data_IF_022763709016
#
_entry.id   IF_022763709016
#
_cell.length_a   1.000
_cell.length_b   1.000
_cell.length_c   1.000
_cell.angle_alpha   90.00
_cell.angle_beta   90.00
_cell.angle_gamma   90.00
#
_symmetry.space_group_name_H-M   'P 1'
#
loop_
_entity.id
_entity.type
_entity.pdbx_description
1 polymer ?
#
# COMPACT_ATOMS: atom_id res chain seq x y z
N UNK A 1 -4.04 -8.61 2.36
CA UNK A 1 -4.52 -7.80 3.27
C UNK A 1 -3.93 -6.40 3.72
N UNK A 2 -4.96 -5.85 3.15
CA UNK A 2 -4.71 -4.27 3.67
C UNK A 2 -5.27 -3.68 4.99
N UNK A 3 -5.93 -4.81 5.49
CA UNK A 3 -6.83 -3.83 6.84
C UNK A 3 -8.51 -3.60 6.61
N UNK A 4 -9.31 -4.45 5.70
CA UNK A 4 -10.66 -4.27 5.46
C UNK A 4 -10.91 -4.24 6.36
N UNK A 5 -12.79 -4.12 6.90
CA UNK A 5 -12.87 -4.80 7.46
C UNK A 5 -13.61 -5.86 7.53
N UNK A 6 -13.77 -6.41 6.28
CA UNK A 6 -14.08 -7.80 6.10
C UNK A 6 -13.10 -8.69 6.09
N UNK A 7 -11.89 -8.30 6.30
CA UNK A 7 -10.64 -9.08 6.00
C UNK A 7 -10.19 -9.16 7.99
N UNK A 8 -10.86 -8.55 8.84
CA UNK A 8 -10.66 -9.03 10.20
C UNK A 8 -10.28 -10.14 10.44
N UNK A 9 -10.80 -11.09 9.99
CA UNK A 9 -10.55 -12.47 10.56
C UNK A 9 -9.23 -12.95 10.01
N UNK A 10 -8.55 -12.39 9.08
CA UNK A 10 -7.53 -12.83 8.21
C UNK A 10 -6.00 -12.54 9.10
N UNK A 11 -5.72 -14.00 9.41
CA UNK A 11 -4.46 -13.82 9.95
C UNK A 11 -2.62 -13.59 9.11
N UNK A 12 -3.02 -13.74 7.88
CA UNK A 12 -2.09 -13.39 6.88
C UNK A 12 -1.18 -11.71 7.13
N UNK A 13 0.09 -12.13 7.66
CA UNK A 13 1.13 -10.78 7.18
C UNK A 13 1.14 -10.53 5.64
N UNK A 14 0.68 -10.05 5.01
CA UNK A 14 1.59 -9.67 3.40
C UNK A 14 2.72 -8.64 3.42
N UNK A 15 2.54 -7.80 4.78
CA UNK A 15 3.54 -6.85 5.34
C UNK A 15 4.65 -7.43 4.94
N UNK A 16 5.24 -8.16 6.00
CA UNK A 16 5.81 -9.53 6.23
C UNK A 16 6.65 -10.07 4.85
N UNK A 17 5.33 -10.80 4.25
CA UNK A 17 5.80 -11.68 3.45
C UNK A 17 6.51 -10.85 2.31
N UNK A 18 5.81 -9.43 1.81
CA UNK A 18 6.11 -8.74 0.70
C UNK A 18 7.96 -8.67 0.55
N UNK A 19 7.89 -7.70 2.03
CA UNK A 19 9.55 -7.58 2.76
C UNK A 19 10.30 -8.34 2.73
N UNK A 20 9.87 -9.81 2.73
CA UNK A 20 10.74 -10.51 2.95
C UNK A 20 11.04 -11.39 1.80
N UNK A 21 10.14 -11.64 1.25
CA UNK A 21 9.95 -12.10 -0.91
C UNK A 21 10.94 -10.82 -0.95
N UNK A 22 10.94 -9.49 -1.49
CA UNK A 22 12.02 -8.56 -1.69
C UNK A 22 13.51 -9.03 -0.98
N UNK A 23 13.61 -9.24 0.47
CA UNK A 23 14.87 -9.53 0.60
C UNK A 23 15.55 -10.56 -0.03
N UNK A 24 14.46 -11.55 0.24
CA UNK A 24 14.80 -13.00 -0.61
C UNK A 24 15.75 -13.19 -2.37
N UNK A 25 14.83 -12.04 -2.88
CA UNK A 25 15.19 -12.00 -4.84
C UNK A 25 16.09 -10.87 -4.51
N UNK A 26 16.12 -9.84 -3.78
CA UNK A 26 17.06 -8.76 -3.79
C UNK A 26 18.81 -9.64 -2.99
N UNK A 27 18.89 -10.70 -2.64
CA UNK A 27 20.24 -11.47 -2.22
C UNK A 27 20.29 -12.71 -3.07
N UNK A 28 19.00 -13.49 -3.64
CA UNK A 28 18.98 -14.51 -4.34
C UNK A 28 20.03 -14.21 -5.90
N UNK A 29 19.38 -12.86 -6.41
CA UNK A 29 19.78 -12.08 -8.03
C UNK A 29 21.13 -11.01 -7.08
N UNK A 30 21.24 -10.58 -6.46
CA UNK A 30 22.21 -9.42 -6.40
C UNK A 30 21.46 -8.03 -6.84
N UNK A 31 20.34 -8.06 -6.58
CA UNK A 31 19.86 -6.70 -6.64
C UNK A 31 19.42 -5.65 -5.76
N UNK A 32 19.38 -4.15 -6.26
CA UNK A 32 19.91 -2.95 -5.20
C UNK A 32 18.49 -3.02 -4.40
N UNK A 33 18.99 -2.99 -3.10
CA UNK A 33 17.95 -2.65 -2.22
C UNK A 33 17.29 -1.37 -2.21
N UNK A 34 18.46 -0.34 -2.54
CA UNK A 34 18.31 0.89 -2.60
C UNK A 34 17.24 1.56 -3.81
N UNK A 35 17.31 0.12 -4.63
CA UNK A 35 16.35 0.27 -5.98
C UNK A 35 15.30 -0.08 -6.41
N UNK A 36 14.73 -0.63 -4.79
CA UNK A 36 13.07 -1.72 -4.81
C UNK A 36 12.53 -0.82 -4.81
N UNK A 37 11.17 -0.57 -5.60
CA UNK A 37 10.00 -0.08 -5.76
C UNK A 37 8.83 -1.30 -5.23
N UNK A 38 7.61 -0.65 -4.96
CA UNK A 38 6.54 -1.13 -5.16
C UNK A 38 5.63 0.02 -5.83
N UNK A 39 4.88 -1.39 -6.97
CA UNK A 39 3.69 -0.63 -7.14
C UNK A 39 2.45 -1.58 -7.34
N UNK A 40 1.46 -1.08 -7.49
CA UNK A 40 0.05 -2.49 -7.72
C UNK A 40 -1.33 -1.46 -7.87
N UNK A 41 -2.03 -1.97 -8.29
CA UNK A 41 -3.73 -1.17 -8.58
C UNK A 41 -3.99 -1.92 -7.93
N UNK A 42 -5.57 -0.74 -7.42
CA UNK A 42 -6.89 -1.23 -6.85
C UNK A 42 -6.39 -1.84 -4.78
N UNK A 43 -6.82 -2.74 -4.53
CA UNK A 43 -6.20 -3.51 -2.92
C UNK A 43 -4.42 -3.86 -3.47
N UNK A 44 -4.08 -3.84 -4.67
CA UNK A 44 -2.64 -4.00 -4.30
C UNK A 44 -2.01 -2.19 -4.50
N UNK A 45 -2.80 -1.37 -4.87
CA UNK A 45 -2.94 0.16 -4.57
C UNK A 45 -2.64 0.35 -3.17
N UNK A 46 -3.60 0.39 -2.50
CA UNK A 46 -3.86 0.06 -1.38
C UNK A 46 -2.57 -0.10 -0.15
N UNK A 47 -2.06 -1.68 -0.51
CA UNK A 47 -1.11 -2.20 0.08
C UNK A 47 0.52 -1.47 -0.37
N UNK A 48 0.40 -0.94 -1.25
CA UNK A 48 1.67 0.07 -2.11
C UNK A 48 1.76 1.43 -0.69
N UNK A 49 0.29 1.98 0.14
CA UNK A 49 -0.08 3.13 1.01
C UNK A 49 0.68 2.02 2.05
N UNK A 50 0.39 1.13 2.54
CA UNK A 50 0.26 0.74 3.36
C UNK A 50 2.02 0.28 3.93
N UNK A 51 3.04 0.00 2.44
CA UNK A 51 4.09 -0.17 2.86
C UNK A 51 4.88 0.98 3.00
N UNK A 52 4.59 2.02 2.77
CA UNK A 52 4.82 3.17 2.25
C UNK A 52 4.95 3.55 3.70
N UNK A 53 3.58 3.74 4.53
CA UNK A 53 3.40 3.84 5.99
C UNK A 53 4.33 3.05 6.79
N UNK A 54 4.43 1.81 6.72
CA UNK A 54 4.71 0.74 7.93
C UNK A 54 6.77 0.24 7.72
N UNK A 55 6.64 -0.16 6.17
CA UNK A 55 8.24 -0.23 5.83
C UNK A 55 9.22 0.82 4.91
N UNK A 56 9.18 2.45 4.97
CA UNK A 56 9.55 2.90 4.43
C UNK A 56 11.45 2.80 3.61
N UNK A 57 11.55 1.39 4.98
CA UNK A 57 12.99 1.28 5.00
C UNK A 57 13.45 0.00 4.01
N UNK A 58 12.26 -0.56 3.15
CA UNK A 58 12.46 -1.65 2.47
C UNK A 58 12.17 -1.18 0.78
N UNK A 59 11.16 0.22 0.64
CA UNK A 59 10.87 0.57 -0.63
C UNK A 59 11.34 1.84 -0.68
N UNK A 60 12.01 2.14 -1.76
CA UNK A 60 12.69 3.32 -1.94
C UNK A 60 11.49 4.13 -2.62
N UNK A 61 10.36 3.97 -3.16
CA UNK A 61 9.38 4.61 -3.61
C UNK A 61 8.21 3.86 -3.68
N UNK A 62 6.95 4.10 -3.86
CA UNK A 62 6.01 3.36 -4.34
C UNK A 62 4.92 4.43 -5.45
N UNK A 63 4.28 3.53 -6.36
CA UNK A 63 3.76 3.67 -7.04
C UNK A 63 1.88 3.23 -7.33
N UNK A 64 1.25 3.79 -6.55
CA UNK A 64 -0.09 3.25 -6.31
C UNK A 64 -1.17 3.45 -8.00
N UNK A 65 -2.01 2.55 -8.31
CA UNK A 65 -2.56 3.00 -9.34
C UNK A 65 -4.05 2.49 -8.76
N UNK A 66 -4.81 3.71 -9.02
CA UNK A 66 -6.08 3.56 -8.16
C UNK A 66 -6.35 2.86 -7.26
N UNK A 67 -5.63 3.46 -5.86
CA UNK A 67 -5.45 2.60 -4.88
C UNK A 67 -5.82 4.20 -3.86
N UNK A 68 -6.81 4.25 -2.64
CA UNK A 68 -6.85 5.02 -1.98
C UNK A 68 -6.07 4.69 -0.21
N UNK A 69 -6.16 5.51 0.11
CA UNK A 69 -5.27 5.57 1.67
C UNK A 69 -6.50 5.20 2.30
N UNK A 70 -6.46 4.37 3.14
CA UNK A 70 -7.73 3.69 3.98
C UNK A 70 -7.52 4.53 5.43
N UNK A 71 -8.42 4.70 6.12
CA UNK A 71 -8.49 5.62 7.34
C UNK A 71 -7.65 5.52 8.42
N UNK A 72 -7.81 4.00 8.47
CA UNK A 72 -6.98 3.41 9.60
C UNK A 72 -5.41 3.69 9.34
N UNK A 73 -4.70 3.55 8.22
CA UNK A 73 -3.68 3.78 7.75
C UNK A 73 -3.37 5.40 8.41
N UNK A 74 -4.05 6.12 7.95
CA UNK A 74 -3.58 7.63 8.16
C UNK A 74 -3.99 7.69 9.47
N UNK A 75 -4.60 7.48 10.49
CA UNK A 75 -4.86 7.90 11.62
C UNK A 75 -3.51 7.20 12.61
N UNK A 76 -3.49 5.62 12.19
CA UNK A 76 -3.06 4.55 13.16
C UNK A 76 -1.60 4.13 12.92
N UNK A 77 -0.87 4.37 11.43
CA UNK A 77 -0.03 4.41 11.13
C UNK A 77 1.19 5.26 11.50
N UNK A 78 2.33 4.82 12.44
CA UNK A 78 3.75 6.02 12.52
C UNK A 78 4.08 6.03 11.01
N UNK A 79 4.51 6.92 10.44
CA UNK A 79 5.63 6.86 9.42
C UNK A 79 6.58 7.66 10.09
N UNK A 80 7.55 6.67 9.99
CA UNK A 80 8.76 6.64 10.71
C UNK A 80 9.93 7.85 9.53
N UNK A 81 9.57 7.85 8.24
CA UNK A 81 10.32 8.98 7.08
C UNK A 81 9.06 8.72 6.04
N UNK A 82 9.44 9.66 5.32
CA UNK A 82 8.25 10.14 4.17
C UNK A 82 9.29 9.25 2.87
N UNK A 83 8.63 8.35 1.86
CA UNK A 83 9.43 7.69 0.60
C UNK A 83 8.29 8.24 -0.30
N UNK A 84 9.59 8.87 -1.57
CA UNK A 84 8.83 8.95 -3.01
C UNK A 84 7.46 8.56 -3.52
N UNK A 85 6.56 9.02 -3.09
CA UNK A 85 5.15 8.51 -3.82
C UNK A 85 4.49 9.17 -5.22
N UNK A 86 4.19 8.38 -6.14
CA UNK A 86 3.83 8.59 -7.46
C UNK A 86 1.97 7.83 -7.84
N UNK A 87 1.43 8.62 -7.42
CA UNK A 87 0.22 7.83 -7.55
C UNK A 87 -0.65 8.18 -8.78
N UNK A 88 -1.42 7.07 -9.51
CA UNK A 88 -1.99 6.87 -10.91
C UNK A 88 -3.30 6.86 -10.63
N UNK A 89 -4.16 7.58 -11.08
CA UNK A 89 -5.21 7.21 -10.79
C UNK A 89 -6.35 8.14 -11.82
N UNK A 90 -7.87 7.51 -11.89
CA UNK A 90 -8.80 8.12 -12.94
C UNK A 90 -9.82 9.13 -11.98
N UNK A 91 -10.04 9.97 -12.72
CA UNK A 91 -10.91 11.12 -12.01
C UNK A 91 -12.60 10.72 -12.22
N UNK A 92 -12.85 9.37 -13.05
CA UNK A 92 -13.68 8.76 -13.20
C UNK A 92 -14.25 7.77 -12.61
N UNK A 93 -13.13 7.22 -11.43
CA UNK A 93 -13.09 5.97 -11.15
C UNK A 93 -14.33 5.73 -9.93
N UNK A 94 -15.38 5.15 -10.75
CA UNK A 94 -16.61 4.33 -9.80
C UNK A 94 -16.28 3.74 -8.38
N UNK A 95 -15.07 3.04 -8.17
CA UNK A 95 -15.03 1.73 -7.34
C UNK A 95 -14.20 2.70 -6.52
N UNK A 96 -13.05 3.19 -6.75
CA UNK A 96 -12.06 4.08 -5.67
C UNK A 96 -11.93 4.92 -6.06
N UNK A 97 -13.17 6.52 -5.66
CA UNK A 97 -13.26 7.76 -6.15
C UNK A 97 -12.29 8.58 -5.91
N UNK A 98 -11.89 9.19 -6.49
CA UNK A 98 -11.05 10.17 -6.73
C UNK A 98 -11.06 11.18 -5.84
N UNK A 99 -12.34 11.24 -5.47
CA UNK A 99 -12.80 12.58 -4.41
C UNK A 99 -12.67 11.72 -2.88
N UNK A 100 -12.24 10.58 -2.88
CA UNK A 100 -12.50 9.67 -1.65
C UNK A 100 -13.94 9.15 -1.41
N UNK A 101 -13.91 8.00 -0.65
CA UNK A 101 -15.25 7.84 0.13
C UNK A 101 -15.45 8.02 1.38
N UNK A 102 -15.72 9.30 2.11
CA UNK A 102 -15.34 9.74 3.40
C UNK A 102 -16.87 9.31 4.07
N UNK A 103 -17.81 8.92 3.37
CA UNK A 103 -19.30 8.92 3.70
C UNK A 103 -19.73 7.02 3.62
N UNK A 104 -18.04 6.76 3.17
CA UNK A 104 -18.08 5.17 3.26
C UNK A 104 -19.67 4.40 2.41
N UNK A 105 -19.88 4.98 1.26
CA UNK A 105 -20.71 4.69 0.73
C UNK A 105 -20.47 3.19 -0.44
N UNK A 106 -19.24 2.89 -0.10
CA UNK A 106 -18.74 1.75 -1.14
C UNK A 106 -18.31 0.70 -0.12
N UNK A 107 -18.91 1.25 1.42
CA UNK A 107 -18.13 0.00 2.34
C UNK A 107 -17.08 -0.25 2.55
N UNK A 108 -15.81 0.58 1.81
CA UNK A 108 -14.55 -0.20 2.48
C UNK A 108 -13.55 1.01 3.42
N UNK A 109 -14.65 1.78 3.91
CA UNK A 109 -13.57 2.88 4.89
C UNK A 109 -12.21 3.65 4.39
N UNK A 110 -12.82 3.95 3.76
CA UNK A 110 -11.19 4.76 2.33
C UNK A 110 -11.13 6.28 2.79
#
# INVERSE_FOLDING_TARGET
>A
NVGYPFQADMTVDDVSFLCELAGLLQDKYGLSRKNTFCTGMSNGGEMCYLLAYSRPDVFAAVAPVSGLTLEWMYRDCDTPAPIPLFEIHGTEDRTSAWEGDLENRGGWER
#
